data_IF_913182530892
#
_entry.id   IF_913182530892
#
_cell.length_a   1.000
_cell.length_b   1.000
_cell.length_c   1.000
_cell.angle_alpha   90.00
_cell.angle_beta   90.00
_cell.angle_gamma   90.00
#
_symmetry.space_group_name_H-M   'P 1'
#
loop_
_entity.id
_entity.type
_entity.pdbx_description
1 polymer ?
#
# COMPACT_ATOMS: atom_id res chain seq x y z
N UNK A 1 30.65 -43.92 -71.22
CA UNK A 1 31.75 -44.40 -72.44
C UNK A 1 32.86 -43.55 -71.63
N UNK A 2 34.32 -44.60 -70.70
CA UNK A 2 35.45 -44.83 -71.06
C UNK A 2 36.15 -43.54 -70.20
N UNK A 3 36.91 -43.56 -68.91
CA UNK A 3 38.10 -44.36 -68.77
C UNK A 3 39.19 -43.53 -69.34
N UNK A 4 40.11 -42.68 -68.27
CA UNK A 4 40.98 -43.69 -67.59
C UNK A 4 42.01 -42.99 -67.30
N UNK A 5 42.38 -43.33 -65.73
CA UNK A 5 43.43 -43.04 -64.75
C UNK A 5 44.51 -42.47 -65.47
N UNK A 6 45.52 -41.83 -64.51
CA UNK A 6 46.95 -41.75 -64.12
C UNK A 6 47.45 -41.22 -62.96
N UNK A 7 48.32 -42.17 -62.28
CA UNK A 7 48.94 -41.82 -61.03
C UNK A 7 50.09 -41.05 -61.13
N UNK A 8 50.51 -40.24 -60.17
CA UNK A 8 51.79 -39.86 -60.05
C UNK A 8 51.53 -39.09 -58.98
N UNK A 9 52.43 -39.70 -57.93
CA UNK A 9 53.53 -39.56 -56.94
C UNK A 9 53.17 -38.52 -55.68
N UNK A 10 53.62 -38.47 -54.90
CA UNK A 10 54.29 -37.56 -53.29
C UNK A 10 55.56 -36.46 -53.59
N UNK A 11 55.33 -35.41 -53.02
CA UNK A 11 55.98 -34.85 -52.60
C UNK A 11 55.12 -34.58 -51.02
N UNK A 12 55.53 -35.20 -50.13
CA UNK A 12 55.66 -34.73 -48.17
C UNK A 12 56.52 -33.34 -48.50
N UNK A 13 56.11 -32.59 -48.98
CA UNK A 13 56.89 -31.39 -47.74
C UNK A 13 56.16 -30.69 -46.59
N UNK A 14 56.06 -31.33 -45.40
CA UNK A 14 56.17 -30.91 -44.78
C UNK A 14 56.11 -29.67 -44.64
N UNK A 15 55.35 -28.42 -44.19
CA UNK A 15 54.83 -27.66 -43.80
C UNK A 15 54.51 -27.42 -42.11
N UNK A 16 55.53 -27.60 -41.42
CA UNK A 16 55.86 -27.02 -40.21
C UNK A 16 55.20 -26.02 -39.84
N UNK A 17 53.38 -25.51 -39.32
CA UNK A 17 53.30 -24.85 -39.31
C UNK A 17 54.05 -24.45 -37.82
N UNK A 18 54.99 -23.27 -37.49
CA UNK A 18 55.31 -22.90 -36.69
C UNK A 18 54.04 -22.54 -36.17
N UNK A 19 53.31 -22.28 -35.41
CA UNK A 19 52.66 -21.95 -34.14
C UNK A 19 53.36 -20.88 -33.36
N UNK A 20 53.08 -19.35 -33.93
CA UNK A 20 53.80 -18.77 -33.38
C UNK A 20 52.82 -18.74 -32.18
N UNK A 21 53.92 -19.09 -30.80
CA UNK A 21 52.87 -18.61 -29.59
C UNK A 21 53.26 -17.30 -29.34
N UNK A 22 52.10 -16.30 -29.98
CA UNK A 22 52.52 -14.74 -30.33
C UNK A 22 51.28 -14.89 -28.70
N UNK A 23 51.61 -14.18 -27.66
CA UNK A 23 50.15 -14.29 -26.82
C UNK A 23 49.72 -13.15 -27.16
N UNK A 24 48.00 -13.30 -27.30
CA UNK A 24 46.93 -12.62 -27.78
C UNK A 24 47.23 -11.06 -27.15
N UNK A 25 47.38 -9.94 -28.13
CA UNK A 25 46.96 -9.00 -27.84
C UNK A 25 45.89 -8.12 -27.30
N UNK A 26 45.55 -7.74 -26.40
CA UNK A 26 44.03 -7.27 -25.86
C UNK A 26 44.54 -5.32 -25.80
N UNK A 27 43.11 -4.80 -26.42
CA UNK A 27 43.32 -3.82 -26.00
C UNK A 27 42.42 -3.08 -24.38
N UNK A 28 43.52 -2.83 -23.98
CA UNK A 28 43.13 -2.41 -22.43
C UNK A 28 43.36 -0.60 -22.12
N UNK A 29 41.91 -0.40 -21.31
CA UNK A 29 41.88 0.57 -20.85
C UNK A 29 42.47 0.97 -19.15
N UNK A 30 42.59 2.39 -18.81
CA UNK A 30 42.66 1.99 -16.96
C UNK A 30 41.35 2.57 -16.64
N UNK A 31 41.11 2.44 -15.89
CA UNK A 31 39.84 2.24 -15.03
C UNK A 31 39.78 3.57 -14.25
N UNK A 32 39.25 4.52 -14.79
CA UNK A 32 38.89 6.06 -13.38
C UNK A 32 37.83 5.75 -12.87
N UNK A 33 37.79 6.70 -11.92
CA UNK A 33 36.39 7.01 -11.39
C UNK A 33 35.89 8.79 -11.96
N UNK A 34 34.76 8.46 -12.70
CA UNK A 34 34.03 9.55 -12.79
C UNK A 34 33.01 10.22 -12.66
N UNK A 35 32.97 11.62 -11.83
CA UNK A 35 31.33 12.36 -11.10
C UNK A 35 30.48 12.02 -12.34
N UNK A 36 29.27 11.19 -12.23
CA UNK A 36 29.03 11.63 -13.34
C UNK A 36 27.19 11.97 -12.16
N UNK A 37 26.57 13.10 -12.72
CA UNK A 37 24.96 13.62 -12.40
C UNK A 37 24.46 11.95 -12.68
N UNK A 38 23.65 11.15 -11.42
CA UNK A 38 22.51 10.16 -11.89
C UNK A 38 21.28 10.33 -12.29
N UNK A 39 20.60 10.25 -13.42
CA UNK A 39 19.74 10.74 -13.83
C UNK A 39 18.54 9.63 -14.41
N UNK A 40 17.47 8.80 -14.20
CA UNK A 40 16.87 7.85 -14.26
C UNK A 40 15.30 8.07 -14.63
N UNK A 41 15.13 7.66 -15.53
CA UNK A 41 13.54 8.05 -16.24
C UNK A 41 12.08 6.55 -16.49
N UNK A 42 11.52 6.45 -15.52
CA UNK A 42 11.16 5.48 -15.73
C UNK A 42 9.02 5.92 -16.05
N UNK A 43 8.22 4.79 -16.29
CA UNK A 43 6.72 5.40 -16.88
C UNK A 43 6.22 4.59 -15.25
N UNK A 44 4.97 5.38 -14.78
CA UNK A 44 4.45 4.94 -13.67
C UNK A 44 2.83 5.27 -14.09
N UNK A 45 2.06 4.54 -13.82
CA UNK A 45 0.68 4.83 -13.59
C UNK A 45 0.36 5.59 -12.05
N UNK A 46 -0.15 6.50 -11.62
CA UNK A 46 -0.86 6.84 -9.89
C UNK A 46 -2.15 5.71 -10.07
N UNK A 47 -1.82 5.56 -8.73
CA UNK A 47 -2.59 5.18 -8.01
C UNK A 47 -3.44 5.98 -6.57
N UNK A 48 -4.80 5.48 -6.61
CA UNK A 48 -5.20 6.23 -5.00
C UNK A 48 -4.60 5.27 -3.77
N UNK A 49 -3.63 6.36 -3.05
CA UNK A 49 -3.35 5.83 -1.61
C UNK A 49 -4.29 4.63 -0.73
N UNK A 50 -5.48 4.87 -0.53
CA UNK A 50 -6.70 4.38 0.21
C UNK A 50 -7.79 4.27 -1.07
N UNK A 51 -8.61 3.15 -1.15
CA UNK A 51 -10.18 3.30 -2.34
C UNK A 51 -11.15 2.41 -0.89
N UNK A 52 -11.95 2.99 -0.51
CA UNK A 52 -12.97 2.77 0.03
C UNK A 52 -14.08 2.19 -0.35
N UNK A 53 -14.78 1.01 -0.47
CA UNK A 53 -16.17 1.10 -0.70
C UNK A 53 -17.26 1.84 0.54
N UNK A 54 -18.10 2.35 0.60
CA UNK A 54 -19.36 2.92 0.94
C UNK A 54 -20.74 1.95 0.92
N UNK A 55 -20.71 1.05 1.99
CA UNK A 55 -21.56 -0.12 2.01
C UNK A 55 -22.39 0.23 3.01
N UNK A 56 -23.62 0.38 2.79
CA UNK A 56 -24.90 0.65 3.66
C UNK A 56 -24.91 -0.31 4.34
N UNK A 57 -25.37 -0.36 5.81
CA UNK A 57 -26.08 -1.71 6.61
C UNK A 57 -27.72 -1.97 6.12
N UNK A 58 -28.02 -0.80 6.18
CA UNK A 58 -29.45 -1.38 5.80
C UNK A 58 -30.03 -0.90 4.55
N UNK A 59 -30.77 -1.44 4.30
CA UNK A 59 -31.82 -1.53 2.95
C UNK A 59 -32.60 -0.46 2.92
N UNK A 60 -32.91 0.49 1.72
CA UNK A 60 -34.25 1.32 1.49
C UNK A 60 -34.03 2.14 0.28
N UNK A 61 -35.29 2.82 0.45
CA UNK A 61 -34.81 4.21 -1.05
C UNK A 61 -34.38 5.10 -0.42
N UNK A 62 -33.50 6.35 -1.21
CA UNK A 62 -32.71 7.23 -0.85
C UNK A 62 -33.96 8.19 -0.82
N UNK A 63 -33.58 9.43 0.75
CA UNK A 63 -34.35 10.67 0.89
C UNK A 63 -33.74 11.76 0.33
N UNK A 64 -32.06 11.69 0.24
CA UNK A 64 -31.55 12.91 0.08
C UNK A 64 -30.69 12.69 -1.27
N UNK A 65 -30.04 13.71 -1.99
CA UNK A 65 -29.43 13.71 -3.07
C UNK A 65 -28.23 13.05 -2.79
N UNK A 66 -27.86 11.85 -3.84
CA UNK A 66 -26.43 11.25 -3.97
C UNK A 66 -25.19 12.18 -3.96
N UNK A 67 -24.16 11.95 -3.75
CA UNK A 67 -23.03 12.50 -4.20
C UNK A 67 -23.24 11.86 -5.88
N UNK A 68 -22.56 13.37 -6.48
CA UNK A 68 -21.68 13.22 -7.88
C UNK A 68 -20.25 12.44 -7.91
N UNK A 69 -19.88 11.95 -9.13
CA UNK A 69 -18.70 11.19 -9.37
C UNK A 69 -17.45 12.75 -9.53
N UNK A 70 -16.94 12.69 -8.81
CA UNK A 70 -15.89 13.39 -8.94
C UNK A 70 -16.13 14.94 -7.68
N UNK A 71 -16.95 14.44 -6.88
CA UNK A 71 -16.83 15.36 -5.72
C UNK A 71 -16.26 15.05 -4.39
N UNK A 72 -15.57 15.60 -3.85
CA UNK A 72 -14.91 15.83 -3.02
C UNK A 72 -15.78 15.74 -1.74
N UNK A 73 -15.02 14.54 -0.73
CA UNK A 73 -16.02 14.43 0.50
C UNK A 73 -14.81 14.25 1.68
N UNK A 74 -14.95 14.70 2.80
CA UNK A 74 -14.50 14.48 4.15
C UNK A 74 -14.56 13.76 4.69
N UNK A 75 -13.78 12.89 5.74
CA UNK A 75 -14.56 11.59 6.66
C UNK A 75 -15.30 12.21 7.54
N UNK A 76 -16.42 11.14 7.38
CA UNK A 76 -17.59 11.58 8.56
C UNK A 76 -18.60 12.15 7.62
N UNK A 77 -18.63 12.93 6.82
CA UNK A 77 -19.44 14.06 5.96
C UNK A 77 -20.62 13.07 5.40
N UNK A 78 -21.89 13.45 5.91
CA UNK A 78 -23.14 12.62 5.01
C UNK A 78 -23.32 12.65 3.35
N UNK A 79 -23.25 11.42 2.90
CA UNK A 79 -22.92 11.11 1.75
C UNK A 79 -24.09 11.18 1.42
N UNK A 80 -25.46 10.48 1.56
CA UNK A 80 -26.59 10.29 1.38
C UNK A 80 -27.63 9.37 2.88
N UNK A 81 -28.81 9.91 2.58
CA UNK A 81 -29.61 9.25 3.87
C UNK A 81 -31.10 7.86 3.12
N UNK A 82 -31.04 7.36 3.83
CA UNK A 82 -31.97 6.22 3.64
C UNK A 82 -33.37 6.25 4.21
N UNK A 83 -34.31 6.07 3.92
CA UNK A 83 -35.62 5.90 4.40
C UNK A 83 -35.81 5.41 5.94
N UNK A 84 -35.81 6.35 6.78
CA UNK A 84 -35.85 5.51 8.52
C UNK A 84 -37.64 5.38 9.00
N UNK A 85 -38.16 5.92 8.06
CA UNK A 85 -39.96 5.68 8.90
C UNK A 85 -40.07 4.51 9.00
N UNK A 86 -39.79 3.38 8.37
CA UNK A 86 -40.43 1.90 9.28
C UNK A 86 -39.69 2.17 10.56
N UNK A 87 -38.23 2.12 10.56
CA UNK A 87 -37.50 1.72 11.52
C UNK A 87 -37.88 2.64 12.66
N UNK A 88 -38.37 4.12 12.17
CA UNK A 88 -38.61 4.61 13.47
C UNK A 88 -40.19 4.52 13.92
N UNK A 89 -41.08 4.32 13.29
CA UNK A 89 -42.27 3.27 13.88
C UNK A 89 -42.14 1.77 14.66
N UNK A 90 -41.21 1.44 14.24
CA UNK A 90 -40.83 -0.02 14.94
C UNK A 90 -40.75 0.74 16.20
N UNK A 91 -39.43 1.66 16.58
CA UNK A 91 -38.88 2.08 17.73
C UNK A 91 -40.48 2.77 18.48
N UNK A 92 -40.66 3.29 17.68
CA UNK A 92 -41.59 3.88 18.74
C UNK A 92 -43.01 2.88 19.18
N UNK A 93 -42.94 1.62 18.51
CA UNK A 93 -43.93 0.65 18.62
C UNK A 93 -43.16 -0.28 20.13
N UNK A 94 -42.06 -0.91 19.94
CA UNK A 94 -41.22 -1.25 21.07
C UNK A 94 -41.16 -0.41 22.14
N UNK A 95 -40.97 1.16 22.37
CA UNK A 95 -41.14 2.01 23.23
C UNK A 95 -42.08 1.80 23.83
N UNK A 96 -42.99 2.49 23.77
CA UNK A 96 -44.76 1.77 23.60
C UNK A 96 -45.20 0.73 24.91
N UNK A 97 -44.37 -0.71 23.87
CA UNK A 97 -44.21 -2.10 24.60
C UNK A 97 -43.73 -1.72 26.17
N UNK A 98 -42.37 -1.42 25.95
CA UNK A 98 -41.69 -1.19 27.04
C UNK A 98 -42.33 -0.15 28.60
N UNK A 99 -43.11 1.45 27.97
CA UNK A 99 -43.54 1.63 28.79
C UNK A 99 -44.54 1.00 29.65
N UNK A 100 -45.58 0.14 28.45
CA UNK A 100 -46.38 -0.44 29.17
C UNK A 100 -46.29 -2.04 29.71
N UNK A 101 -45.15 -2.05 30.12
CA UNK A 101 -44.36 -3.46 30.66
C UNK A 101 -44.12 -2.56 32.11
N UNK A 102 -43.75 -1.42 32.41
CA UNK A 102 -43.42 -0.54 33.49
C UNK A 102 -44.00 0.03 34.09
N UNK A 103 -45.03 -0.22 33.67
CA UNK A 103 -46.72 0.25 34.55
C UNK A 103 -46.32 -0.07 36.10
N UNK A 104 -46.25 0.93 36.88
CA UNK A 104 -46.12 0.47 38.13
C UNK A 104 -47.50 0.15 39.00
N UNK A 105 -47.58 -1.22 38.85
CA UNK A 105 -48.87 -1.40 39.82
C UNK A 105 -48.92 -1.27 41.09
N UNK A 106 -49.03 0.14 41.57
CA UNK A 106 -49.56 0.33 43.01
C UNK A 106 -50.87 -0.32 43.43
N UNK A 107 -49.64 -1.19 44.13
CA UNK A 107 -50.82 -2.82 45.29
C UNK A 107 -51.82 -1.47 46.04
N UNK A 108 -53.66 -2.41 45.84
CA UNK A 108 -54.14 -1.68 46.65
C UNK A 108 -53.99 -1.89 47.89
N UNK A 109 -54.05 -0.83 48.59
CA UNK A 109 -53.91 -0.62 50.50
C UNK A 109 -54.67 -2.12 50.80
N UNK A 110 -53.74 -2.93 51.33
CA UNK A 110 -54.69 -3.99 51.87
C UNK A 110 -55.23 -3.06 52.75
N UNK A 111 -56.54 -4.14 52.85
CA UNK A 111 -57.15 -3.64 54.07
C UNK A 111 -56.84 -4.07 55.28
N UNK A 112 -56.96 -2.85 56.30
CA UNK A 112 -56.68 -3.03 57.70
C UNK A 112 -57.33 -3.82 58.29
N UNK A 113 -57.40 -4.90 58.35
CA UNK A 113 -58.10 -5.83 59.36
C UNK A 113 -58.87 -6.00 60.57
N UNK A 114 -60.01 -5.46 60.93
CA UNK A 114 -59.75 -4.69 62.07
C UNK A 114 -60.44 -5.75 63.33
N UNK A 115 -59.73 -7.48 62.77
CA UNK A 115 -59.24 -8.02 63.91
C UNK A 115 -57.73 -8.49 63.91
N UNK A 116 -56.97 -7.84 63.60
CA UNK A 116 -55.27 -7.89 63.89
C UNK A 116 -55.43 -8.14 65.62
N UNK A 117 -54.05 -8.26 65.77
CA UNK A 117 -53.76 -8.16 67.25
C UNK A 117 -53.58 -7.27 67.69
N UNK A 118 -52.63 -6.63 67.11
CA UNK A 118 -52.88 -4.57 67.41
C UNK A 118 -54.22 -3.87 67.38
N UNK A 119 -54.90 -4.27 67.17
CA UNK A 119 -56.15 -3.96 67.27
C UNK A 119 -57.27 -3.81 68.04
N UNK A 120 -57.11 -5.32 68.70
CA UNK A 120 -56.90 -6.08 69.82
C UNK A 120 -56.74 -5.23 70.90
N UNK A 121 -55.11 -4.95 71.05
CA UNK A 121 -54.55 -4.59 71.96
C UNK A 121 -54.69 -3.06 72.27
N UNK A 122 -55.11 -2.50 71.57
CA UNK A 122 -55.76 -0.68 71.32
C UNK A 122 -56.85 -0.84 72.30
N UNK A 123 -57.78 -2.26 71.58
CA UNK A 123 -59.39 -2.06 72.57
C UNK A 123 -59.13 -2.49 74.10
N UNK A 124 -57.65 -3.52 74.58
CA UNK A 124 -57.41 -3.09 75.48
C UNK A 124 -56.70 -2.39 75.98
N UNK A 125 -56.88 -1.42 75.64
CA UNK A 125 -55.87 -0.19 76.64
C UNK A 125 -54.19 -0.67 76.84
N UNK A 126 -53.80 -1.57 76.54
CA UNK A 126 -52.89 -1.99 76.33
C UNK A 126 -51.48 -1.29 75.64
N UNK A 127 -51.83 -0.30 74.33
CA UNK A 127 -51.22 0.47 73.58
C UNK A 127 -51.96 1.75 73.19
N UNK A 128 -51.28 2.82 72.90
CA UNK A 128 -51.96 3.76 73.17
C UNK A 128 -52.22 3.87 71.39
N UNK A 129 -52.94 4.72 71.23
CA UNK A 129 -53.65 5.17 69.66
C UNK A 129 -52.84 5.62 68.78
N UNK A 130 -51.49 6.49 69.29
CA UNK A 130 -50.33 6.79 68.66
C UNK A 130 -49.70 5.60 68.39
N UNK A 131 -49.33 4.69 69.59
CA UNK A 131 -48.21 3.44 69.00
C UNK A 131 -49.10 2.94 67.72
N UNK A 132 -50.49 2.55 68.17
CA UNK A 132 -51.23 1.43 66.98
C UNK A 132 -51.19 2.40 65.97
N UNK A 133 -51.13 4.02 65.35
CA UNK A 133 -50.96 4.70 64.09
C UNK A 133 -49.86 4.41 63.77
N UNK A 134 -48.94 4.27 64.57
CA UNK A 134 -47.24 4.44 64.35
C UNK A 134 -46.79 3.08 63.99
N UNK A 135 -47.52 1.66 64.35
CA UNK A 135 -47.31 0.64 64.04
C UNK A 135 -48.15 0.23 62.45
N UNK A 136 -49.47 0.49 62.48
CA UNK A 136 -50.03 0.99 60.68
C UNK A 136 -49.44 1.62 59.66
N UNK A 137 -48.67 2.88 60.34
CA UNK A 137 -47.91 3.54 59.56
C UNK A 137 -46.78 2.87 58.85
N UNK A 138 -45.71 1.84 59.69
CA UNK A 138 -44.81 1.02 59.26
C UNK A 138 -45.34 -0.20 58.20
N UNK A 139 -46.84 -0.30 58.50
CA UNK A 139 -47.20 -1.66 58.03
C UNK A 139 -47.96 -1.09 56.64
N UNK A 140 -48.08 0.49 56.51
CA UNK A 140 -48.60 0.80 55.68
C UNK A 140 -47.66 1.71 54.34
N UNK A 141 -46.47 0.98 54.50
CA UNK A 141 -45.25 2.06 53.45
C UNK A 141 -45.50 0.66 51.82
N UNK A 142 -45.99 1.80 51.16
CA UNK A 142 -46.14 1.40 49.86
C UNK A 142 -44.29 0.20 49.56
N UNK A 143 -44.71 -0.90 49.84
CA UNK A 143 -43.63 -1.68 49.12
C UNK A 143 -43.75 -1.25 47.67
N UNK A 144 -42.96 -0.37 47.25
CA UNK A 144 -42.54 -0.32 46.00
C UNK A 144 -41.97 -1.66 45.20
N UNK A 145 -42.92 -2.61 44.79
CA UNK A 145 -42.61 -3.82 43.89
C UNK A 145 -42.14 -2.99 42.86
N UNK A 146 -40.89 -2.58 42.64
CA UNK A 146 -39.99 -2.25 41.82
C UNK A 146 -39.86 -3.71 40.82
N UNK A 147 -40.92 -3.99 40.03
CA UNK A 147 -40.76 -5.15 38.73
C UNK A 147 -39.95 -3.99 37.68
N UNK A 148 -39.06 -3.70 38.21
CA UNK A 148 -37.84 -3.61 36.90
C UNK A 148 -37.99 -4.92 36.18
N UNK A 149 -38.94 -5.44 35.65
CA UNK A 149 -38.84 -6.65 34.62
C UNK A 149 -38.59 -5.81 33.29
N UNK A 150 -37.85 -5.09 33.40
CA UNK A 150 -37.76 -4.79 31.58
C UNK A 150 -37.54 -5.88 31.01
N UNK A 151 -38.36 -6.57 30.48
CA UNK A 151 -38.05 -7.60 29.46
C UNK A 151 -36.69 -7.16 28.69
N UNK A 152 -35.14 -7.77 29.16
CA UNK A 152 -34.20 -7.42 28.20
C UNK A 152 -34.31 -7.35 26.98
N UNK A 153 -35.06 -8.83 26.33
CA UNK A 153 -34.89 -8.93 24.96
C UNK A 153 -35.86 -7.45 24.60
N UNK A 154 -36.98 -6.73 25.07
CA UNK A 154 -37.87 -5.35 24.36
C UNK A 154 -36.62 -4.94 24.31
N UNK A 155 -35.80 -3.91 25.13
CA UNK A 155 -34.74 -3.14 25.38
C UNK A 155 -33.53 -3.27 24.61
N UNK A 156 -33.26 -5.01 24.36
CA UNK A 156 -32.27 -5.38 23.34
C UNK A 156 -32.69 -4.90 21.73
N UNK A 157 -33.60 -5.34 21.73
CA UNK A 157 -34.85 -5.14 20.40
C UNK A 157 -34.90 -3.38 19.84
N UNK A 158 -35.07 -2.68 20.70
CA UNK A 158 -35.12 -1.93 20.98
C UNK A 158 -33.58 -0.81 20.25
N UNK A 159 -32.75 -1.11 21.16
CA UNK A 159 -31.48 -0.82 20.68
C UNK A 159 -30.94 -1.15 19.59
N UNK A 160 -31.49 -2.53 18.83
CA UNK A 160 -31.00 -2.77 17.53
C UNK A 160 -31.95 -1.83 16.21
N UNK A 161 -32.99 -1.72 16.57
CA UNK A 161 -33.71 -0.47 15.97
C UNK A 161 -32.84 0.53 15.62
N UNK A 162 -32.79 1.24 16.88
CA UNK A 162 -31.99 2.60 16.85
C UNK A 162 -30.67 2.46 16.40
N UNK A 163 -30.43 1.27 16.39
CA UNK A 163 -28.68 1.10 15.49
C UNK A 163 -29.55 1.47 13.93
N UNK A 164 -30.40 0.57 13.15
CA UNK A 164 -30.78 0.54 12.28
C UNK A 164 -30.90 2.01 11.74
N UNK A 165 -31.57 2.57 12.22
CA UNK A 165 -32.01 4.34 12.35
C UNK A 165 -31.13 4.87 12.03
N UNK A 166 -29.76 4.77 13.28
CA UNK A 166 -28.24 5.37 13.22
C UNK A 166 -27.59 5.18 11.56
N UNK A 167 -27.87 4.36 11.25
CA UNK A 167 -27.65 3.29 10.05
C UNK A 167 -27.99 3.71 8.74
N UNK A 168 -29.14 4.52 8.95
CA UNK A 168 -30.05 5.27 7.67
C UNK A 168 -29.34 6.13 7.26
N UNK A 169 -28.80 6.84 8.02
CA UNK A 169 -27.23 8.32 7.47
C UNK A 169 -26.36 7.93 7.28
N UNK A 170 -25.62 7.47 5.87
CA UNK A 170 -24.49 6.62 5.20
C UNK A 170 -23.44 7.88 5.46
N UNK A 171 -21.72 7.77 6.01
CA UNK A 171 -21.51 8.68 5.66
C UNK A 171 -20.02 8.41 5.50
N UNK A 172 -19.20 8.86 5.25
CA UNK A 172 -18.04 8.96 4.14
C UNK A 172 -16.98 8.43 5.15
N UNK A 173 -16.40 6.84 4.94
CA UNK A 173 -15.00 6.35 5.93
C UNK A 173 -14.24 7.03 5.94
N UNK A 174 -13.54 7.38 4.70
CA UNK A 174 -12.19 8.36 4.30
C UNK A 174 -12.78 9.69 3.27
N UNK A 175 -11.49 10.66 3.52
CA UNK A 175 -11.44 11.90 2.85
C UNK A 175 -11.07 10.82 1.53
N UNK A 176 -11.73 12.13 0.48
CA UNK A 176 -11.64 12.03 -0.81
C UNK A 176 -12.53 12.39 -1.88
N UNK A 177 -12.24 11.59 -3.32
CA UNK A 177 -13.26 11.74 -4.47
C UNK A 177 -13.80 10.49 -4.72
N UNK A 178 -14.96 11.08 -4.75
CA UNK A 178 -16.03 9.98 -5.09
C UNK A 178 -16.26 9.13 -6.94
N UNK A 179 -15.37 8.30 -6.68
CA UNK A 179 -14.75 7.86 -8.13
C UNK A 179 -15.63 7.15 -9.04
N UNK A 180 -17.01 6.72 -8.10
CA UNK A 180 -17.76 5.50 -8.81
C UNK A 180 -19.29 5.63 -8.14
N UNK A 181 -20.23 5.75 -8.75
CA UNK A 181 -21.24 5.94 -7.78
C UNK A 181 -22.30 4.31 -8.18
N UNK A 182 -22.90 3.50 -7.76
CA UNK A 182 -23.66 1.94 -8.27
C UNK A 182 -25.19 2.30 -8.82
N UNK A 183 -25.08 2.88 -7.22
CA UNK A 183 -26.78 3.39 -7.50
C UNK A 183 -27.08 3.70 -8.14
N UNK A 184 -27.92 3.05 -9.07
CA UNK A 184 -28.60 3.75 -10.62
C UNK A 184 -30.00 4.28 -10.22
N UNK A 185 -30.54 4.41 -11.40
CA UNK A 185 -31.94 5.67 -11.10
C UNK A 185 -32.86 5.26 -10.51
N UNK A 186 -33.08 3.51 -9.45
CA UNK A 186 -34.06 3.54 -8.72
C UNK A 186 -33.48 4.06 -7.45
N UNK A 187 -32.31 4.79 -7.12
CA UNK A 187 -32.50 5.11 -5.71
C UNK A 187 -32.72 4.64 -4.59
N UNK A 188 -32.21 2.91 -4.73
CA UNK A 188 -32.87 1.66 -3.39
C UNK A 188 -31.00 1.76 -3.16
N UNK A 189 -30.55 2.17 -2.02
CA UNK A 189 -29.53 1.02 -1.30
C UNK A 189 -29.85 -0.18 -0.96
N UNK A 190 -29.18 -1.35 -1.10
CA UNK A 190 -29.04 -2.39 -0.59
C UNK A 190 -28.04 -2.97 0.53
N UNK A 191 -28.59 -3.41 1.70
CA UNK A 191 -27.34 -3.88 2.45
C UNK A 191 -26.51 -4.71 2.31
N UNK A 192 -25.33 -4.48 2.29
CA UNK A 192 -24.21 -4.87 2.06
C UNK A 192 -23.53 -5.05 0.93
N UNK A 193 -24.21 -4.40 0.01
CA UNK A 193 -23.58 -3.94 -1.05
C UNK A 193 -23.42 -3.10 -1.26
N UNK A 194 -21.83 -2.07 -2.34
CA UNK A 194 -21.53 -1.07 -2.45
C UNK A 194 -22.37 0.13 -3.36
N UNK A 195 -22.11 1.43 -2.50
CA UNK A 195 -23.73 2.32 -2.72
C UNK A 195 -22.17 2.74 -3.76
N UNK A 196 -21.38 3.33 -3.94
CA UNK A 196 -20.30 4.22 -4.01
C UNK A 196 -18.73 4.26 -3.64
N UNK A 197 -17.87 4.48 -4.62
CA UNK A 197 -16.61 4.41 -3.75
C UNK A 197 -15.95 5.72 -3.89
N UNK A 198 -14.92 5.21 -3.07
CA UNK A 198 -14.28 6.69 -2.31
C UNK A 198 -13.38 6.46 -2.77
N UNK A 199 -12.25 7.47 -3.13
CA UNK A 199 -10.95 7.29 -3.59
C UNK A 199 -9.96 8.94 -2.88
N UNK A 200 -9.11 7.72 -2.00
CA UNK A 200 -7.91 9.07 -1.60
C UNK A 200 -7.28 9.06 -2.64
N UNK A 201 -7.69 10.68 -2.91
CA UNK A 201 -6.30 10.88 -4.66
C UNK A 201 -5.26 11.80 -4.10
N UNK A 202 -4.78 12.23 -2.82
CA UNK A 202 -4.18 12.80 -2.00
C UNK A 202 -3.54 12.41 -0.26
N UNK A 203 -2.19 11.72 -0.39
CA UNK A 203 -1.39 12.09 -1.99
C UNK A 203 -2.06 10.77 -2.76
N UNK A 204 -1.33 10.58 -3.75
CA UNK A 204 -1.11 9.48 -5.20
C UNK A 204 0.29 8.50 -4.76
N UNK A 205 -0.44 7.17 -5.36
CA UNK A 205 0.95 6.50 -5.24
C UNK A 205 1.29 5.82 -6.55
N UNK A 206 2.60 6.05 -6.96
CA UNK A 206 2.73 4.75 -7.93
C UNK A 206 4.05 4.08 -7.37
N UNK A 207 3.61 2.96 -7.99
CA UNK A 207 4.75 1.94 -8.05
C UNK A 207 5.45 1.61 -9.45
N UNK A 208 6.51 1.91 -9.16
CA UNK A 208 7.80 1.76 -10.42
C UNK A 208 8.95 0.51 -9.86
N UNK A 209 9.55 -0.04 -10.79
CA UNK A 209 10.49 -1.44 -10.49
C UNK A 209 12.07 -0.88 -11.11
N UNK A 210 12.78 -0.88 -10.41
CA UNK A 210 14.36 -0.56 -10.59
C UNK A 210 15.10 -1.70 -10.53
N UNK A 211 16.42 -1.42 -10.95
CA UNK A 211 17.06 -2.61 -10.61
C UNK A 211 17.30 -3.05 -9.48
N UNK A 212 17.58 -3.98 -8.77
CA UNK A 212 17.99 -4.32 -7.36
C UNK A 212 19.84 -3.81 -6.81
N UNK A 213 20.74 -3.71 -8.65
CA UNK A 213 21.75 -3.31 -8.37
C UNK A 213 21.85 -1.68 -7.40
N UNK A 214 21.32 -1.00 -8.16
CA UNK A 214 20.33 0.34 -7.63
C UNK A 214 20.16 0.78 -6.37
N UNK A 215 20.07 -0.28 -5.46
CA UNK A 215 19.39 -0.28 -4.52
C UNK A 215 20.31 0.34 -3.36
N UNK A 216 21.29 -0.07 -3.50
CA UNK A 216 22.59 0.77 -2.04
C UNK A 216 22.95 1.94 -2.57
N UNK A 217 22.80 2.33 -4.13
CA UNK A 217 22.91 3.72 -4.22
C UNK A 217 22.00 4.43 -3.88
N UNK A 218 20.70 4.17 -4.70
CA UNK A 218 19.51 4.53 -4.26
C UNK A 218 19.12 5.27 -2.65
N UNK A 219 19.08 4.13 -1.90
CA UNK A 219 19.78 4.09 0.13
C UNK A 219 20.57 5.11 0.37
N UNK A 220 21.70 5.42 -0.40
CA UNK A 220 22.99 6.09 0.10
C UNK A 220 22.92 7.36 -0.14
N UNK A 221 22.35 7.78 -1.46
CA UNK A 221 21.61 9.09 -2.22
C UNK A 221 20.10 9.71 -1.43
N UNK A 222 19.38 8.73 -0.81
CA UNK A 222 18.66 8.86 0.52
C UNK A 222 19.15 9.42 1.60
N UNK A 223 19.80 9.21 2.06
CA UNK A 223 20.52 9.17 3.13
C UNK A 223 21.20 10.45 3.34
N UNK A 224 21.89 10.99 2.61
CA UNK A 224 22.91 12.03 1.99
C UNK A 224 21.67 13.18 1.55
N UNK A 225 20.13 12.95 1.45
CA UNK A 225 19.62 13.75 0.64
C UNK A 225 19.80 14.40 -0.90
N UNK A 226 20.54 14.00 -1.29
CA UNK A 226 21.10 13.94 -2.62
C UNK A 226 19.82 13.73 -3.91
N UNK A 227 18.51 12.85 -3.47
CA UNK A 227 18.07 12.32 -4.21
C UNK A 227 16.74 12.74 -4.73
N UNK A 228 16.19 13.26 -5.25
CA UNK A 228 15.04 13.87 -6.16
C UNK A 228 14.08 13.15 -6.95
N UNK A 229 12.81 13.19 -6.64
CA UNK A 229 11.96 12.06 -7.72
C UNK A 229 10.90 13.20 -7.93
N UNK A 230 10.79 13.13 -9.36
CA UNK A 230 9.59 13.79 -9.76
C UNK A 230 8.86 12.92 -10.28
N UNK A 231 7.43 13.61 -10.27
CA UNK A 231 6.30 12.86 -11.14
C UNK A 231 6.31 14.10 -12.37
N UNK A 232 6.55 13.58 -13.72
CA UNK A 232 6.33 14.83 -14.80
C UNK A 232 5.46 14.65 -15.88
N UNK A 233 4.66 15.50 -16.60
CA UNK A 233 3.62 15.87 -17.07
C UNK A 233 4.47 16.32 -18.52
N UNK A 234 3.91 16.71 -19.75
CA UNK A 234 4.34 17.64 -20.71
C UNK A 234 4.52 18.74 -19.84
N UNK A 235 3.62 19.30 -19.07
CA UNK A 235 3.85 20.80 -18.88
C UNK A 235 4.71 20.69 -17.62
N UNK A 236 3.94 20.14 -16.42
CA UNK A 236 4.70 20.66 -15.23
C UNK A 236 5.15 18.98 -14.41
N UNK A 237 6.04 18.85 -13.49
CA UNK A 237 6.23 18.36 -12.41
C UNK A 237 6.05 18.26 -10.91
N UNK A 238 5.85 17.40 -9.97
CA UNK A 238 5.49 17.21 -9.02
C UNK A 238 6.88 16.28 -7.99
N UNK A 239 6.96 17.20 -6.79
CA UNK A 239 7.57 16.38 -5.89
C UNK A 239 7.16 14.84 -5.56
N UNK A 240 8.04 14.04 -5.52
CA UNK A 240 7.83 12.69 -5.15
C UNK A 240 8.76 12.26 -4.15
N UNK A 241 8.42 11.54 -2.66
CA UNK A 241 8.87 10.66 -2.51
C UNK A 241 8.83 9.20 -2.42
N UNK A 242 10.64 8.37 -2.73
CA UNK A 242 10.48 7.08 -3.07
C UNK A 242 10.22 6.32 -1.31
N UNK A 243 9.81 5.23 -1.69
CA UNK A 243 9.87 4.41 -0.59
C UNK A 243 9.66 2.61 -1.42
N UNK A 244 11.34 2.15 -0.51
CA UNK A 244 11.62 0.60 -1.01
C UNK A 244 10.69 0.09 -0.65
N UNK A 245 9.90 -0.83 -1.10
CA UNK A 245 9.38 -2.38 -1.13
C UNK A 245 10.22 -3.08 -0.32
N UNK A 246 9.97 -4.28 0.45
CA UNK A 246 11.00 -5.37 0.93
C UNK A 246 10.52 -6.15 -0.48
N UNK A 247 11.84 -6.89 -0.68
CA UNK A 247 12.47 -7.40 -1.94
C UNK A 247 12.58 -8.83 -0.81
N UNK A 248 11.59 -9.40 -0.77
CA UNK A 248 11.70 -11.18 -0.22
C UNK A 248 12.49 -12.22 -1.32
N UNK A 249 12.53 -12.20 -2.08
CA UNK A 249 12.69 -13.29 -2.64
C UNK A 249 14.17 -13.27 -3.71
N UNK A 250 14.92 -11.85 -3.26
CA UNK A 250 16.15 -11.37 -4.17
C UNK A 250 16.13 -11.39 -5.93
N UNK A 251 15.08 -10.65 -6.07
CA UNK A 251 14.78 -10.58 -7.71
C UNK A 251 15.39 -9.58 -7.99
N UNK A 252 15.98 -9.46 -9.15
CA UNK A 252 16.33 -8.94 -10.27
C UNK A 252 15.80 -7.58 -9.90
N UNK A 253 15.07 -7.36 -10.00
CA UNK A 253 14.22 -5.75 -9.71
C UNK A 253 13.49 -5.80 -8.38
N UNK A 254 13.76 -4.24 -7.69
CA UNK A 254 13.15 -3.61 -6.27
C UNK A 254 12.23 -2.85 -6.43
N UNK A 255 10.95 -3.30 -6.40
CA UNK A 255 9.40 -2.61 -6.40
C UNK A 255 10.13 -1.28 -5.51
N UNK A 256 9.49 0.19 -6.12
CA UNK A 256 9.68 1.37 -5.06
C UNK A 256 8.33 1.85 -5.43
N UNK A 257 7.75 2.38 -4.36
CA UNK A 257 6.58 3.24 -4.14
C UNK A 257 6.79 4.71 -4.42
N UNK A 258 6.47 5.46 -4.95
CA UNK A 258 6.82 6.89 -5.26
C UNK A 258 5.26 7.91 -4.70
N UNK A 259 5.29 8.08 -3.91
CA UNK A 259 4.00 9.09 -3.07
C UNK A 259 4.22 10.28 -3.37
N UNK A 260 3.53 10.99 -3.66
CA UNK A 260 3.21 12.77 -4.35
C UNK A 260 2.26 13.51 -3.79
N UNK A 261 2.04 14.34 -3.09
CA UNK A 261 0.70 15.23 -3.04
C UNK A 261 0.26 15.76 -4.08
N UNK A 262 -1.11 15.38 -4.22
CA UNK A 262 -2.28 16.17 -5.12
C UNK A 262 -3.41 16.46 -4.65
N UNK A 263 -2.99 17.67 -3.83
CA UNK A 263 -4.27 18.50 -3.49
C UNK A 263 -5.03 19.13 -4.56
N UNK A 264 -4.60 19.80 -5.62
CA UNK A 264 -5.63 20.02 -6.46
C UNK A 264 -6.08 18.85 -7.68
N UNK A 265 -5.55 17.81 -7.35
CA UNK A 265 -6.20 16.77 -8.59
C UNK A 265 -5.50 16.35 -9.75
N UNK A 266 -4.47 17.62 -9.68
CA UNK A 266 -3.61 17.84 -11.10
C UNK A 266 -3.14 16.63 -11.24
N UNK A 267 -2.76 15.83 -10.76
CA UNK A 267 -2.38 14.37 -11.25
C UNK A 267 -3.67 13.25 -11.35
N UNK A 268 -3.86 12.86 -12.42
CA UNK A 268 -5.13 11.77 -12.61
C UNK A 268 -4.60 10.89 -12.29
N UNK A 269 -5.56 10.08 -11.68
CA UNK A 269 -5.16 8.34 -11.07
C UNK A 269 -5.47 7.43 -12.77
N UNK A 270 -4.66 6.83 -13.28
CA UNK A 270 -4.67 5.78 -14.18
C UNK A 270 -4.43 6.35 -15.49
N UNK A 271 -3.98 7.40 -15.35
CA UNK A 271 -3.03 7.80 -16.39
C UNK A 271 -1.37 7.51 -16.42
N UNK A 272 -0.56 7.60 -17.46
CA UNK A 272 0.67 7.29 -17.54
C UNK A 272 1.47 8.96 -17.19
N UNK A 273 2.27 8.64 -16.66
CA UNK A 273 3.67 9.71 -16.18
C UNK A 273 4.97 9.82 -16.29
N UNK A 274 5.22 10.18 -16.47
CA UNK A 274 7.42 9.76 -16.43
C UNK A 274 7.76 10.31 -14.68
N UNK A 275 8.11 8.77 -14.33
CA UNK A 275 8.60 9.49 -12.66
C UNK A 275 10.54 9.54 -13.31
N UNK A 276 10.59 11.09 -13.15
CA UNK A 276 12.66 10.98 -12.77
C UNK A 276 12.93 10.90 -11.22
N UNK A 277 13.92 10.19 -11.44
CA UNK A 277 14.59 10.17 -10.38
C UNK A 277 16.15 11.09 -11.04
N UNK A 278 16.60 12.06 -10.22
CA UNK A 278 18.02 12.15 -10.30
C UNK A 278 18.78 12.70 -8.91
N UNK A 279 20.18 12.96 -8.83
CA UNK A 279 20.86 12.98 -7.49
C UNK A 279 20.91 14.32 -8.26
N UNK A 280 21.37 15.44 -7.09
CA UNK A 280 21.78 16.84 -7.31
C UNK A 280 22.95 17.18 -7.00
N UNK A 281 24.04 15.86 -6.56
CA UNK A 281 25.24 16.29 -6.50
C UNK A 281 25.87 14.64 -7.60
N UNK A 282 27.01 15.06 -8.18
CA UNK A 282 27.55 13.85 -9.23
C UNK A 282 27.87 12.72 -8.36
N UNK A 283 27.22 11.55 -8.64
CA UNK A 283 27.93 10.28 -8.06
C UNK A 283 28.82 9.68 -8.79
N UNK A 284 29.96 9.30 -8.27
CA UNK A 284 31.03 8.54 -8.34
C UNK A 284 30.85 7.07 -8.76
N UNK A 285 31.25 7.12 -10.61
CA UNK A 285 30.63 5.85 -11.23
C UNK A 285 32.50 5.14 -12.38
N UNK A 286 32.79 3.81 -11.67
CA UNK A 286 33.27 3.41 -12.61
C UNK A 286 33.00 3.37 -14.23
N UNK A 287 33.13 4.25 -15.32
CA UNK A 287 32.74 3.89 -16.93
C UNK A 287 33.82 3.11 -17.36
N UNK A 288 33.42 2.29 -17.79
CA UNK A 288 33.73 1.54 -19.32
C UNK A 288 33.17 1.58 -20.57
N UNK A 289 33.64 1.25 -21.04
CA UNK A 289 32.91 0.65 -22.71
C UNK A 289 32.21 -0.60 -22.37
N UNK A 290 30.65 -0.66 -23.04
CA UNK A 290 29.77 -1.75 -22.94
C UNK A 290 30.51 -3.08 -23.23
N UNK A 291 31.39 -2.94 -24.80
CA UNK A 291 31.81 -3.87 -24.91
C UNK A 291 32.59 -4.68 -24.28
N UNK A 292 33.84 -4.35 -23.42
CA UNK A 292 34.24 -4.70 -22.39
C UNK A 292 33.82 -5.54 -21.20
N UNK A 293 32.27 -5.73 -21.33
CA UNK A 293 31.18 -6.10 -20.38
C UNK A 293 31.24 -7.79 -21.17
N UNK A 294 31.67 -9.05 -20.46
CA UNK A 294 31.60 -10.17 -21.32
C UNK A 294 29.95 -10.82 -20.58
N UNK A 295 29.49 -11.25 -20.81
CA UNK A 295 28.36 -11.63 -20.90
C UNK A 295 27.45 -10.55 -19.53
N UNK A 296 26.88 -11.17 -18.71
CA UNK A 296 25.96 -10.32 -18.04
C UNK A 296 26.61 -9.10 -17.04
N UNK A 297 28.12 -9.93 -16.65
CA UNK A 297 28.55 -8.88 -15.63
C UNK A 297 30.10 -9.26 -15.17
N UNK A 298 30.61 -9.66 -15.98
CA UNK A 298 31.87 -9.65 -15.97
C UNK A 298 32.44 -9.15 -17.03
N UNK A 299 34.25 -8.40 -16.25
CA UNK A 299 34.99 -8.00 -17.05
C UNK A 299 36.50 -8.74 -16.65
N UNK A 300 37.34 -8.45 -18.24
CA UNK A 300 38.49 -9.05 -18.00
C UNK A 300 39.60 -7.73 -17.48
N UNK A 301 40.23 -8.44 -16.48
CA UNK A 301 41.33 -7.16 -15.68
C UNK A 301 42.34 -8.06 -15.87
N UNK A 302 43.65 -7.11 -16.55
CA UNK A 302 44.66 -7.51 -16.47
C UNK A 302 45.91 -6.99 -15.47
N UNK A 303 46.18 -8.18 -14.52
CA UNK A 303 46.88 -8.15 -13.08
C UNK A 303 48.64 -7.12 -13.92
N UNK A 304 49.54 -6.96 -12.75
CA UNK A 304 50.63 -6.03 -13.20
C UNK A 304 51.68 -7.68 -13.77
N UNK A 305 51.32 -8.52 -13.58
CA UNK A 305 52.69 -9.76 -14.44
C UNK A 305 51.54 -10.52 -16.06
N UNK A 306 50.77 -9.51 -16.17
CA UNK A 306 50.28 -9.57 -17.30
C UNK A 306 48.95 -10.74 -18.09
N UNK A 307 48.56 -11.48 -16.29
CA UNK A 307 47.74 -12.51 -16.39
C UNK A 307 46.35 -11.86 -16.63
N UNK A 308 45.31 -12.33 -17.16
CA UNK A 308 44.23 -12.41 -17.36
C UNK A 308 43.59 -12.46 -15.89
N UNK A 309 42.71 -11.61 -15.18
CA UNK A 309 41.90 -11.72 -14.36
C UNK A 309 40.75 -11.61 -14.23
N UNK A 310 39.27 -12.47 -14.18
CA UNK A 310 37.89 -12.12 -14.31
C UNK A 310 37.50 -11.94 -13.34
N UNK A 311 36.79 -10.48 -13.03
CA UNK A 311 36.02 -10.06 -12.03
C UNK A 311 34.58 -9.71 -12.18
N UNK A 312 33.47 -9.87 -11.24
CA UNK A 312 32.09 -9.72 -11.71
C UNK A 312 32.19 -8.36 -11.48
N UNK A 313 31.27 -7.49 -11.71
CA UNK A 313 30.77 -6.00 -12.42
C UNK A 313 29.65 -5.62 -11.42
N UNK A 314 29.39 -4.95 -10.78
CA UNK A 314 28.29 -4.09 -10.39
C UNK A 314 27.81 -2.95 -11.65
N UNK A 315 27.27 -3.47 -12.53
CA UNK A 315 26.51 -2.29 -14.10
C UNK A 315 25.11 -1.60 -13.30
N UNK A 316 25.36 0.28 -12.81
CA UNK A 316 24.20 0.42 -12.94
C UNK A 316 23.12 0.98 -13.52
N UNK A 317 23.85 1.21 -14.90
CA UNK A 317 23.15 1.28 -16.06
C UNK A 317 24.32 1.46 -17.09
N UNK A 318 23.48 1.45 -18.32
CA UNK A 318 24.08 1.59 -19.74
C UNK A 318 23.83 3.08 -20.46
N UNK A 319 24.30 3.49 -20.74
CA UNK A 319 23.81 4.79 -21.56
C UNK A 319 25.15 5.13 -22.71
N UNK A 320 24.71 5.23 -24.13
CA UNK A 320 25.84 6.05 -25.20
C UNK A 320 26.92 4.89 -25.38
N UNK A 321 27.07 3.11 -24.93
CA UNK A 321 27.86 2.57 -25.61
C UNK A 321 28.51 2.61 -24.25
N UNK A 322 28.73 3.32 -22.64
CA UNK A 322 29.41 3.01 -21.55
C UNK A 322 28.61 2.60 -20.81
N UNK A 323 28.90 1.59 -19.95
CA UNK A 323 28.47 1.26 -18.38
C UNK A 323 28.99 1.51 -17.27
N UNK A 324 28.15 2.39 -16.67
CA UNK A 324 28.50 3.04 -15.25
C UNK A 324 28.36 1.76 -14.39
N UNK A 325 29.81 1.64 -13.70
CA UNK A 325 29.98 0.86 -12.56
C UNK A 325 29.71 1.40 -11.35
N UNK A 326 28.85 0.26 -10.44
CA UNK A 326 29.02 1.09 -8.87
C UNK A 326 30.13 0.54 -8.56
N UNK A 327 30.36 -0.99 -8.76
CA UNK A 327 31.51 -1.37 -7.99
C UNK A 327 31.71 -2.63 -8.76
N UNK A 328 32.86 -3.33 -8.30
CA UNK A 328 33.69 -4.35 -8.80
C UNK A 328 35.08 -4.02 -9.42
N UNK A 329 35.12 -2.98 -9.62
CA UNK A 329 36.72 -2.67 -9.79
C UNK A 329 37.42 -1.88 -9.14
N UNK A 330 38.72 -1.26 -9.46
CA UNK A 330 39.31 -0.21 -8.33
C UNK A 330 39.77 1.03 -9.42
N UNK A 331 40.09 1.65 -9.16
CA UNK A 331 40.74 3.52 -9.96
C UNK A 331 42.51 2.54 -10.00
N UNK A 332 42.57 3.01 -11.47
CA UNK A 332 44.23 2.31 -11.68
C UNK A 332 43.88 1.03 -12.13
N UNK A 333 43.19 -0.13 -12.19
CA UNK A 333 43.30 -0.95 -12.65
C UNK A 333 42.98 -1.03 -14.40
N UNK A 334 43.44 -2.26 -15.14
CA UNK A 334 43.33 -2.18 -16.65
C UNK A 334 42.61 -3.40 -17.17
N UNK A 335 41.45 -2.31 -17.74
CA UNK A 335 40.55 -3.40 -18.22
C UNK A 335 40.49 -3.69 -19.34
N UNK A 336 39.81 -4.85 -20.47
CA UNK A 336 40.10 -5.00 -21.20
C UNK A 336 38.62 -4.67 -21.91
N UNK A 337 39.04 -3.85 -23.02
CA UNK A 337 37.95 -2.92 -24.18
C UNK A 337 37.23 -3.87 -24.67
N UNK A 338 37.81 -4.63 -25.34
CA UNK A 338 36.98 -5.46 -26.49
C UNK A 338 37.56 -6.95 -26.16
N UNK A 339 37.16 -8.11 -24.79
CA UNK A 339 37.26 -8.62 -24.93
C UNK A 339 36.68 -10.11 -25.53
N UNK A 340 37.87 -10.71 -26.43
CA UNK A 340 37.15 -11.47 -27.46
C UNK A 340 36.76 -13.00 -26.71
N UNK A 341 35.95 -13.78 -27.71
CA UNK A 341 35.25 -15.20 -26.36
C UNK A 341 36.41 -16.20 -26.06
N UNK A 342 37.44 -15.60 -26.18
CA UNK A 342 38.79 -16.71 -26.21
C UNK A 342 40.09 -16.53 -24.44
N UNK A 343 39.21 -15.24 -23.82
CA UNK A 343 40.11 -14.97 -22.97
C UNK A 343 39.73 -15.93 -21.77
N UNK A 344 40.67 -16.58 -21.05
CA UNK A 344 40.43 -17.43 -20.08
C UNK A 344 41.26 -16.89 -18.61
N UNK A 345 40.37 -16.79 -17.44
CA UNK A 345 41.59 -16.64 -16.21
C UNK A 345 43.11 -17.19 -16.48
N UNK A 346 44.01 -16.25 -16.14
CA UNK A 346 45.27 -17.01 -15.81
C UNK A 346 45.82 -17.05 -17.91
N UNK A 347 45.55 -16.36 -18.28
CA UNK A 347 46.16 -16.71 -19.86
C UNK A 347 46.97 -15.33 -19.46
N UNK A 348 48.16 -15.37 -20.61
CA UNK A 348 49.14 -14.06 -20.56
C UNK A 348 48.74 -13.84 -22.05
N UNK A 349 48.50 -12.34 -21.80
CA UNK A 349 48.23 -11.43 -23.12
C UNK A 349 49.31 -9.95 -23.05
N UNK A 350 49.45 -9.79 -24.41
CA UNK A 350 50.05 -8.59 -24.48
C UNK A 350 49.23 -7.47 -24.61
N UNK A 351 49.51 -6.13 -24.00
CA UNK A 351 48.45 -4.86 -23.73
C UNK A 351 48.77 -4.04 -25.14
N UNK A 352 47.88 -3.08 -25.11
CA UNK A 352 48.16 -1.89 -26.04
C UNK A 352 46.89 -1.12 -25.58
N UNK A 353 47.14 -0.07 -24.93
CA UNK A 353 46.98 0.73 -24.30
C UNK A 353 45.92 1.56 -25.56
N UNK A 354 44.59 1.75 -24.77
CA UNK A 354 43.65 2.80 -25.37
C UNK A 354 43.30 4.00 -24.56
N UNK A 355 43.92 5.13 -25.04
CA UNK A 355 43.92 6.34 -24.21
C UNK A 355 42.40 6.83 -23.92
#
# INVERSE_FOLDING_TARGET
>A
MNWKYVMASACFIGALLAGGCGKPSVHVMTVKMEKVPFAMETRAVPEALHIAPVIPSVSGSLISGLPEVGQTVEAGDVLFQIDSSQYESQASALQAQISASSSVVYGAAVPVDDNSIEASLLRQGIITRTEYDKIQGRKSVPQEVSNSSANPGLAEALASVERAIAACTVRAPISGTVSQVYLGDTKIAAAGRPALLICQNTPVIAEISLPSELDSAMEKMKEEKTLTVFFSSADKSWYGELKKQPNENGERYTSYKVQTDNPDGEIKIGEPYIVRLQSTEPVPYIVIPRPAIIGENTVAVIRDDFLVDLKTVNVAYVEDEKAFLLDGLQEGERVVTDPTDKLEMGMQVSTISVN
#
